data_IF_098424458044
#
_entry.id   IF_098424458044
#
_cell.length_a   1.000
_cell.length_b   1.000
_cell.length_c   1.000
_cell.angle_alpha   90.00
_cell.angle_beta   90.00
_cell.angle_gamma   90.00
#
_symmetry.space_group_name_H-M   'P 1'
#
loop_
_entity.id
_entity.type
_entity.pdbx_description
1 polymer ?
#
# COMPACT_ATOMS: atom_id res chain seq x y z
N UNK A 1 -17.60 9.16 -17.14
CA UNK A 1 -18.02 8.21 -15.79
C UNK A 1 -16.33 7.42 -15.19
N UNK A 2 -16.43 7.19 -13.84
CA UNK A 2 -15.38 6.49 -13.05
C UNK A 2 -16.21 7.10 -11.46
N UNK A 3 -16.98 6.17 -11.36
CA UNK A 3 -17.87 6.55 -10.27
C UNK A 3 -17.27 6.17 -8.77
N UNK A 4 -16.55 6.01 -8.17
CA UNK A 4 -16.03 5.12 -7.16
C UNK A 4 -14.55 4.67 -6.90
N UNK A 5 -13.85 5.76 -7.75
CA UNK A 5 -12.48 5.62 -7.58
C UNK A 5 -11.66 6.29 -6.59
N UNK A 6 -12.30 7.31 -6.41
CA UNK A 6 -11.36 8.70 -5.64
C UNK A 6 -11.23 8.60 -4.22
N UNK A 7 -12.34 7.37 -3.51
CA UNK A 7 -11.98 7.67 -1.98
C UNK A 7 -11.03 6.35 -1.78
N UNK A 8 -11.03 5.50 -2.69
CA UNK A 8 -10.13 4.53 -2.81
C UNK A 8 -8.67 4.82 -3.65
N UNK A 9 -8.94 5.75 -4.19
CA UNK A 9 -7.62 6.74 -4.41
C UNK A 9 -6.55 7.21 -3.26
N UNK A 10 -7.70 7.53 -2.75
CA UNK A 10 -7.06 8.18 -1.52
C UNK A 10 -6.61 7.74 0.09
N UNK A 11 -7.19 6.42 0.26
CA UNK A 11 -6.76 5.34 1.44
C UNK A 11 -5.67 4.66 0.99
N UNK A 12 -5.66 4.57 -0.81
CA UNK A 12 -4.15 4.06 -1.40
C UNK A 12 -3.12 4.40 -1.26
N UNK A 13 -3.50 5.77 -1.41
CA UNK A 13 -2.00 6.84 -1.27
C UNK A 13 -1.83 7.05 -0.08
N UNK A 14 -2.97 7.35 0.64
CA UNK A 14 -2.51 7.41 2.22
C UNK A 14 -1.56 6.38 3.05
N UNK A 15 -1.83 5.12 2.65
CA UNK A 15 -1.27 4.04 3.29
C UNK A 15 0.29 3.88 2.45
N UNK A 16 0.76 4.44 1.36
CA UNK A 16 1.86 4.62 0.39
C UNK A 16 2.62 5.70 1.37
N UNK A 17 1.87 6.84 1.53
CA UNK A 17 2.60 7.87 2.86
C UNK A 17 2.62 7.89 3.98
N UNK A 18 1.76 6.91 4.42
CA UNK A 18 1.57 6.32 6.13
C UNK A 18 1.23 7.88 6.75
N UNK A 19 0.19 8.43 5.92
CA UNK A 19 -0.53 9.49 6.60
C UNK A 19 -1.71 8.95 6.67
N UNK A 20 -2.42 9.48 7.97
CA UNK A 20 -3.87 8.82 8.56
C UNK A 20 -4.59 9.92 8.05
N UNK A 21 -5.67 9.01 7.34
CA UNK A 21 -6.95 9.46 6.57
C UNK A 21 -7.96 9.34 7.63
N UNK A 22 -8.88 10.54 7.70
CA UNK A 22 -10.21 10.26 8.51
C UNK A 22 -11.26 11.24 7.82
N UNK A 23 -12.57 10.88 7.60
CA UNK A 23 -13.53 11.43 6.97
C UNK A 23 -14.73 11.69 8.06
N UNK A 24 -15.07 12.82 8.49
CA UNK A 24 -16.17 13.40 9.34
C UNK A 24 -17.14 13.91 8.65
N UNK A 25 -18.54 13.94 9.55
CA UNK A 25 -19.86 14.48 8.78
C UNK A 25 -19.53 15.89 9.49
N UNK A 26 -19.85 17.03 9.06
CA UNK A 26 -19.68 18.57 9.60
C UNK A 26 -21.02 18.89 9.74
N UNK A 27 -21.61 18.94 8.48
CA UNK A 27 -23.11 19.59 8.66
C UNK A 27 -24.51 18.49 7.78
N UNK A 28 -25.37 18.52 8.29
CA UNK A 28 -26.52 18.17 7.57
C UNK A 28 -27.03 19.45 7.16
N UNK A 29 -27.89 19.60 6.05
CA UNK A 29 -29.20 20.67 5.69
C UNK A 29 -29.78 20.72 4.48
N UNK A 30 -30.74 21.20 4.35
CA UNK A 30 -31.94 21.52 3.08
C UNK A 30 -33.15 20.77 3.96
N UNK A 31 -34.16 20.56 3.41
CA UNK A 31 -35.57 20.06 3.30
C UNK A 31 -35.39 18.44 3.05
N UNK A 32 -36.02 18.04 3.73
CA UNK A 32 -35.81 16.29 3.60
C UNK A 32 -36.24 15.59 2.44
N UNK A 33 -36.70 16.63 1.46
CA UNK A 33 -36.56 16.09 -0.47
C UNK A 33 -35.34 15.84 -0.89
N UNK A 34 -34.45 17.27 -0.20
CA UNK A 34 -33.33 17.45 -1.07
C UNK A 34 -31.76 17.81 0.50
N UNK A 35 -31.95 16.69 1.39
CA UNK A 35 -30.18 16.64 2.22
C UNK A 35 -29.43 16.88 1.72
N UNK A 36 -28.52 17.75 2.29
CA UNK A 36 -26.81 18.18 1.62
C UNK A 36 -26.30 17.52 3.06
N UNK A 37 -25.22 16.79 2.67
CA UNK A 37 -24.52 17.11 3.81
C UNK A 37 -23.15 17.48 3.23
N UNK A 38 -22.64 18.04 4.36
CA UNK A 38 -21.03 18.41 4.19
C UNK A 38 -19.81 16.95 4.67
N UNK A 39 -19.04 16.71 4.62
CA UNK A 39 -18.07 15.96 4.68
C UNK A 39 -16.60 16.61 4.68
N UNK A 40 -16.00 16.59 5.80
CA UNK A 40 -14.37 16.91 5.73
C UNK A 40 -13.53 15.70 5.71
N UNK A 41 -12.97 15.89 5.25
CA UNK A 41 -11.77 14.77 4.98
C UNK A 41 -10.34 15.53 5.87
N UNK A 42 -9.84 14.66 6.44
CA UNK A 42 -8.33 14.91 7.25
C UNK A 42 -7.68 14.12 6.84
N UNK A 43 -6.32 14.37 5.91
CA UNK A 43 -5.36 13.96 5.53
C UNK A 43 -4.14 14.44 6.03
N UNK A 44 -3.49 14.05 7.35
CA UNK A 44 -2.41 14.93 7.94
C UNK A 44 -2.63 16.45 8.26
N UNK A 45 -1.69 16.79 8.14
CA UNK A 45 -2.10 18.48 7.80
C UNK A 45 -2.92 19.40 7.42
N UNK A 46 -3.72 18.69 6.15
CA UNK A 46 -4.55 18.80 5.34
C UNK A 46 -5.95 18.75 5.48
N UNK A 47 -7.09 19.66 5.48
CA UNK A 47 -8.34 19.04 5.47
C UNK A 47 -9.26 19.88 4.11
N UNK A 48 -10.07 18.75 4.07
CA UNK A 48 -10.72 19.27 2.51
C UNK A 48 -12.46 18.72 2.75
N UNK A 49 -12.80 19.77 2.02
CA UNK A 49 -14.19 19.90 2.30
C UNK A 49 -15.09 19.52 0.85
N UNK A 50 -16.51 18.37 1.05
CA UNK A 50 -17.41 18.16 -0.05
C UNK A 50 -18.72 18.15 0.47
N UNK A 51 -19.33 18.99 0.14
CA UNK A 51 -20.77 19.41 -0.08
C UNK A 51 -22.06 18.67 -1.05
N UNK A 52 -22.80 17.34 -0.96
CA UNK A 52 -23.17 17.04 -2.00
C UNK A 52 -24.37 16.32 -1.09
N UNK A 53 -25.12 15.43 -2.10
CA UNK A 53 -26.73 15.47 -1.75
C UNK A 53 -26.73 13.96 -1.23
N UNK A 54 -25.19 13.17 -0.62
CA UNK A 54 -25.84 11.95 0.17
C UNK A 54 -24.36 12.22 0.61
N UNK A 55 -23.90 11.55 1.91
CA UNK A 55 -22.60 11.17 2.64
C UNK A 55 -21.57 10.87 1.55
N UNK A 56 -22.14 9.61 0.69
CA UNK A 56 -21.21 9.31 0.33
C UNK A 56 -21.07 9.64 -1.42
N UNK A 57 -21.41 10.21 -1.69
CA UNK A 57 -21.35 11.41 -2.64
C UNK A 57 -20.57 12.73 -1.89
N UNK A 58 -20.55 13.05 -0.73
CA UNK A 58 -19.60 14.10 0.25
C UNK A 58 -18.66 13.59 0.29
N UNK A 59 -18.22 12.51 1.22
CA UNK A 59 -16.91 12.31 1.05
C UNK A 59 -16.53 11.50 0.06
N UNK A 60 -17.32 11.59 -1.22
CA UNK A 60 -15.98 11.49 -2.74
C UNK A 60 -16.06 13.13 -3.28
N UNK A 61 -16.52 14.19 -3.10
CA UNK A 61 -16.35 15.32 -3.20
C UNK A 61 -15.12 15.52 -2.42
N UNK A 62 -15.08 15.74 -1.37
CA UNK A 62 -13.78 15.93 -0.37
C UNK A 62 -12.95 15.13 -1.27
N UNK A 63 -12.81 13.86 -1.16
CA UNK A 63 -11.45 13.23 -1.97
C UNK A 63 -11.22 13.61 -3.07
N UNK A 64 -11.93 13.98 -3.83
CA UNK A 64 -12.32 14.34 -5.47
C UNK A 64 -11.13 15.84 -5.09
N UNK A 65 -11.44 16.90 -4.59
CA UNK A 65 -11.07 17.95 -4.24
C UNK A 65 -9.44 18.04 -3.79
N UNK A 66 -9.29 16.97 -2.55
CA UNK A 66 -7.68 16.35 -2.14
C UNK A 66 -7.31 15.78 -3.57
N UNK A 67 -7.78 15.28 -4.26
CA UNK A 67 -6.68 14.65 -5.38
C UNK A 67 -6.65 15.79 -6.30
N UNK A 68 -7.05 16.70 -6.50
CA UNK A 68 -6.62 17.78 -6.87
C UNK A 68 -5.56 18.78 -6.56
N UNK A 69 -5.48 18.80 -5.42
CA UNK A 69 -4.64 19.46 -5.00
C UNK A 69 -2.93 18.69 -5.24
N UNK A 70 -2.17 20.06 -5.75
CA UNK A 70 -0.52 19.75 -6.19
C UNK A 70 0.29 19.25 -5.66
N UNK A 71 0.00 19.90 -3.77
CA UNK A 71 0.86 19.77 -2.68
C UNK A 71 0.95 18.00 -2.67
N UNK A 72 -0.32 16.93 -2.17
CA UNK A 72 -0.22 15.97 -1.92
C UNK A 72 0.48 15.10 -3.18
N UNK A 73 0.66 15.82 -4.55
CA UNK A 73 1.23 15.01 -5.21
C UNK A 73 3.10 15.49 -5.28
N UNK A 74 3.10 16.41 -4.77
CA UNK A 74 4.79 16.05 -3.85
C UNK A 74 5.50 15.79 -2.98
N UNK A 75 4.61 15.07 -1.56
CA UNK A 75 4.90 14.07 -1.22
C UNK A 75 5.71 13.10 -1.72
N UNK A 76 6.89 12.99 -1.77
CA UNK A 76 7.59 12.26 -2.91
C UNK A 76 7.85 11.17 -1.73
N UNK A 77 7.19 10.03 -2.07
CA UNK A 77 7.21 8.78 -1.25
C UNK A 77 8.46 7.52 -2.25
N UNK A 78 9.60 8.30 -1.99
CA UNK A 78 11.04 7.17 -2.24
C UNK A 78 10.84 6.68 -0.67
N UNK A 79 10.43 5.24 -0.73
CA UNK A 79 11.14 4.69 0.56
C UNK A 79 12.54 4.88 1.13
N UNK A 80 12.94 4.66 2.14
CA UNK A 80 13.98 5.17 2.69
C UNK A 80 15.30 4.66 2.35
N UNK A 81 15.02 3.20 1.91
CA UNK A 81 16.30 2.53 1.19
C UNK A 81 16.15 3.15 -0.77
N UNK A 82 15.56 3.73 -1.60
CA UNK A 82 15.24 4.19 -2.26
C UNK A 82 15.96 5.94 -2.25
N UNK A 83 15.63 6.50 -0.92
CA UNK A 83 15.95 7.96 -1.36
C UNK A 83 17.56 7.71 -0.52
N UNK A 84 17.73 6.92 0.28
CA UNK A 84 19.06 6.80 0.09
C UNK A 84 20.17 6.77 -0.49
N UNK A 85 19.95 5.13 -1.23
CA UNK A 85 20.37 5.28 -2.80
C UNK A 85 20.60 6.43 -3.60
N UNK A 86 19.50 7.24 -3.90
CA UNK A 86 19.36 8.26 -4.87
C UNK A 86 20.37 9.06 -3.63
N UNK A 87 20.34 9.81 -2.79
CA UNK A 87 21.92 10.43 -2.27
C UNK A 87 22.86 10.46 -2.24
N UNK A 88 23.26 8.60 -2.36
CA UNK A 88 24.48 7.77 -2.29
C UNK A 88 24.84 7.96 -3.66
N UNK A 89 24.26 7.83 -4.88
CA UNK A 89 24.39 8.28 -6.04
C UNK A 89 24.88 9.33 -6.54
N UNK A 90 24.03 10.86 -5.95
CA UNK A 90 24.10 12.14 -6.11
C UNK A 90 25.20 12.05 -5.57
N UNK A 91 25.79 11.96 -4.51
CA UNK A 91 27.28 12.14 -3.90
C UNK A 91 28.16 11.38 -4.67
N UNK A 92 28.07 10.40 -5.34
CA UNK A 92 29.16 9.13 -6.06
C UNK A 92 29.63 8.28 -4.49
N UNK A 93 28.70 8.09 -3.92
CA UNK A 93 29.24 7.35 -2.55
C UNK A 93 28.43 5.84 -2.87
N UNK A 94 29.46 4.96 -3.47
CA UNK A 94 28.92 3.35 -3.39
C UNK A 94 28.06 2.84 -1.94
N UNK A 95 26.96 2.02 -2.22
CA UNK A 95 26.02 2.01 -1.03
C UNK A 95 25.72 0.16 -1.22
N UNK A 96 26.01 -0.12 -0.17
CA UNK A 96 25.28 -2.05 -0.59
C UNK A 96 24.61 -2.42 1.14
N UNK A 97 23.63 -3.10 1.17
CA UNK A 97 23.17 -3.58 1.92
C UNK A 97 23.89 -5.38 2.49
N UNK A 98 23.79 -5.71 3.57
CA UNK A 98 24.52 -6.91 3.64
C UNK A 98 23.77 -7.44 4.54
N UNK A 99 22.76 -8.77 4.76
CA UNK A 99 22.61 -9.31 5.66
C UNK A 99 23.85 -10.03 6.81
N UNK A 100 23.49 -9.76 8.48
CA UNK A 100 24.44 -9.74 9.24
C UNK A 100 24.10 -11.43 9.97
N UNK A 101 22.89 -11.47 10.39
CA UNK A 101 22.00 -12.88 10.83
C UNK A 101 20.45 -12.81 11.37
N UNK A 102 20.06 -13.85 11.14
CA UNK A 102 18.50 -14.01 11.21
C UNK A 102 18.26 -15.17 12.33
N UNK A 103 17.32 -14.50 13.07
CA UNK A 103 17.19 -14.55 14.58
C UNK A 103 15.56 -15.30 15.09
N UNK A 104 15.63 -16.47 15.09
CA UNK A 104 14.39 -16.87 15.33
C UNK A 104 14.31 -16.38 17.22
N UNK A 105 12.86 -15.69 17.46
CA UNK A 105 12.81 -15.28 18.60
C UNK A 105 11.47 -16.36 19.21
N UNK A 106 11.46 -17.13 20.13
CA UNK A 106 10.14 -17.36 20.51
C UNK A 106 9.52 -16.80 21.41
N UNK A 107 8.05 -16.03 21.32
CA UNK A 107 7.32 -15.58 22.02
C UNK A 107 6.40 -16.05 22.78
N UNK A 108 6.05 -17.16 22.18
CA UNK A 108 5.19 -18.25 22.96
C UNK A 108 5.36 -19.46 22.30
N UNK A 109 4.79 -20.82 23.16
CA UNK A 109 5.24 -22.23 22.68
C UNK A 109 5.14 -22.26 21.46
N UNK A 110 3.69 -21.36 20.80
CA UNK A 110 2.88 -21.72 19.09
C UNK A 110 3.18 -20.77 18.65
N UNK A 111 4.55 -19.88 18.85
CA UNK A 111 4.60 -18.80 18.09
C UNK A 111 5.76 -18.33 18.02
N UNK A 112 6.51 -18.20 17.04
CA UNK A 112 7.80 -17.83 16.91
C UNK A 112 8.03 -16.70 15.87
N UNK A 113 9.22 -15.37 16.06
CA UNK A 113 9.11 -14.44 15.36
C UNK A 113 10.32 -14.29 14.75
N UNK A 114 10.91 -14.25 13.38
CA UNK A 114 12.09 -14.08 12.45
C UNK A 114 12.67 -12.75 12.64
N UNK A 115 13.89 -12.21 13.16
CA UNK A 115 14.18 -11.40 13.11
C UNK A 115 15.57 -11.19 12.46
N UNK A 116 15.34 -10.44 11.45
CA UNK A 116 16.61 -9.94 10.05
C UNK A 116 17.72 -8.98 10.48
N UNK A 117 18.69 -9.15 10.50
CA UNK A 117 19.75 -8.16 10.85
C UNK A 117 20.20 -7.49 9.62
N UNK A 118 20.10 -6.63 9.26
CA UNK A 118 21.25 -5.96 8.30
C UNK A 118 21.79 -5.33 8.24
N UNK A 119 22.83 -4.67 7.94
CA UNK A 119 23.46 -3.34 7.75
C UNK A 119 23.77 -3.03 5.96
N UNK A 120 23.95 -1.49 6.27
CA UNK A 120 23.98 -0.90 5.08
C UNK A 120 25.36 -0.59 5.64
N UNK A 121 26.48 -0.30 4.10
CA UNK A 121 27.56 0.27 4.07
C UNK A 121 27.45 1.45 2.98
N UNK A 122 28.01 2.99 3.54
CA UNK A 122 28.31 4.00 2.82
C UNK A 122 29.98 4.20 2.64
N UNK A 123 30.45 4.22 1.13
CA UNK A 123 32.11 4.43 1.69
C UNK A 123 32.13 2.95 1.44
N UNK A 124 33.48 3.34 2.30
CA UNK A 124 34.31 2.19 2.83
C UNK A 124 33.97 1.91 4.26
N UNK A 125 34.18 3.20 5.23
CA UNK A 125 34.29 2.88 6.79
C UNK A 125 33.00 3.17 7.61
N UNK A 126 32.12 4.03 6.48
CA UNK A 126 30.73 4.20 7.10
C UNK A 126 29.78 3.04 7.30
N UNK A 127 29.45 2.79 8.50
CA UNK A 127 27.93 1.94 8.09
C UNK A 127 26.85 1.97 9.43
N UNK A 128 25.52 1.55 9.06
CA UNK A 128 24.52 1.42 9.90
C UNK A 128 23.60 0.10 9.92
N UNK A 129 23.68 -0.44 10.90
CA UNK A 129 22.64 -1.45 11.15
C UNK A 129 21.36 -0.89 11.72
N UNK A 130 20.39 -2.45 11.00
CA UNK A 130 19.26 -2.36 11.29
C UNK A 130 18.42 -3.53 11.62
N UNK A 131 17.57 -4.14 11.95
CA UNK A 131 16.61 -5.26 12.65
C UNK A 131 15.10 -4.88 12.27
N UNK A 132 14.68 -6.01 11.71
CA UNK A 132 13.48 -5.94 11.06
C UNK A 132 12.52 -7.55 11.21
N UNK A 133 11.12 -7.61 11.38
CA UNK A 133 10.21 -8.60 10.89
C UNK A 133 10.43 -9.55 9.40
N UNK A 134 10.98 -8.58 8.81
CA UNK A 134 11.52 -8.91 7.23
C UNK A 134 12.32 -8.42 6.72
N UNK A 135 13.15 -8.93 5.60
CA UNK A 135 14.34 -8.54 4.96
C UNK A 135 13.88 -6.94 4.32
N UNK A 136 12.60 -6.81 4.19
CA UNK A 136 12.72 -5.33 3.68
C UNK A 136 12.45 -4.21 4.66
N UNK A 137 12.13 -4.47 5.85
CA UNK A 137 11.64 -4.03 6.77
C UNK A 137 13.28 -3.89 7.65
N UNK A 138 13.77 -4.46 7.39
CA UNK A 138 15.58 -4.43 8.12
C UNK A 138 15.91 -3.87 7.43
N UNK A 139 16.09 -3.15 6.14
CA UNK A 139 16.59 -2.84 5.17
C UNK A 139 15.77 -1.14 5.32
N UNK A 140 14.50 -0.86 4.98
CA UNK A 140 14.03 0.09 5.55
C UNK A 140 15.05 0.77 6.98
N UNK A 141 14.73 0.04 7.84
CA UNK A 141 15.24 0.20 9.34
C UNK A 141 16.66 0.77 9.47
N UNK A 142 17.55 0.37 8.58
CA UNK A 142 19.17 0.18 8.25
C UNK A 142 19.29 1.90 7.22
N UNK A 143 18.33 2.36 6.55
CA UNK A 143 18.56 3.14 5.49
C UNK A 143 17.39 4.34 6.24
N UNK A 144 17.04 4.31 7.21
CA UNK A 144 16.56 5.04 8.53
C UNK A 144 17.46 5.34 9.14
N UNK A 145 18.58 4.86 9.96
CA UNK A 145 19.31 5.03 10.56
C UNK A 145 20.58 5.72 10.20
N UNK A 146 21.15 5.45 8.42
CA UNK A 146 22.10 6.16 7.88
C UNK A 146 21.61 8.12 7.75
N UNK A 147 19.86 7.85 7.27
CA UNK A 147 19.84 9.39 7.48
C UNK A 147 19.68 9.60 8.66
N UNK A 148 18.92 9.65 9.61
CA UNK A 148 19.45 9.98 11.13
C UNK A 148 20.47 10.48 11.20
N UNK A 149 22.08 10.05 11.25
CA UNK A 149 23.34 10.22 11.20
C UNK A 149 23.61 11.30 10.08
N UNK A 150 23.32 10.90 8.45
CA UNK A 150 23.52 11.53 7.84
C UNK A 150 22.93 13.16 8.14
N UNK A 151 21.54 13.40 8.70
CA UNK A 151 20.97 14.84 9.17
C UNK A 151 21.78 15.48 10.09
N UNK A 152 21.95 14.56 11.13
CA UNK A 152 22.68 15.15 12.35
C UNK A 152 23.85 15.41 11.99
N UNK A 153 24.82 14.95 10.61
CA UNK A 153 25.91 15.94 10.26
C UNK A 153 25.81 16.79 9.20
N UNK A 154 25.03 17.52 9.18
CA UNK A 154 24.92 18.38 7.68
C UNK A 154 24.98 19.63 8.63
N UNK A 155 26.17 20.60 8.11
CA UNK A 155 26.10 21.88 8.20
C UNK A 155 25.04 22.51 7.28
N UNK A 156 24.75 23.82 8.01
CA UNK A 156 23.83 24.94 7.15
C UNK A 156 23.90 24.82 6.18
N UNK A 157 22.31 24.96 5.32
CA UNK A 157 22.69 25.09 3.60
C UNK A 157 22.43 26.16 3.05
N UNK A 158 23.60 26.17 1.75
CA UNK A 158 23.85 27.71 1.35
C UNK A 158 22.50 27.59 0.24
N UNK A 159 21.97 28.40 -0.29
CA UNK A 159 20.93 28.67 -1.00
C UNK A 159 21.40 28.09 -2.15
N UNK A 160 19.85 27.67 -3.10
CA UNK A 160 19.62 27.18 -4.50
C UNK A 160 20.30 28.04 -5.21
N UNK A 161 21.19 27.80 -6.84
CA UNK A 161 21.04 28.12 -8.01
C UNK A 161 20.81 26.94 -8.65
N UNK A 162 19.48 27.67 -10.13
CA UNK A 162 19.52 26.93 -11.05
C UNK A 162 20.36 27.24 -12.06
N UNK A 163 21.07 25.84 -12.35
CA UNK A 163 21.49 25.90 -13.78
C UNK A 163 21.78 24.43 -14.43
N UNK A 164 20.80 24.84 -15.79
CA UNK A 164 21.23 23.75 -16.73
C UNK A 164 22.21 24.23 -17.62
N UNK A 165 23.01 22.53 -17.96
CA UNK A 165 23.28 23.15 -19.40
C UNK A 165 23.61 21.42 -19.96
N UNK A 166 24.53 21.33 -20.46
CA UNK A 166 24.20 19.69 -21.71
C UNK A 166 24.82 18.51 -21.50
N UNK A 167 24.49 17.90 -21.77
CA UNK A 167 25.08 16.41 -21.87
C UNK A 167 26.24 16.06 -22.64
N UNK A 168 27.26 15.46 -22.21
CA UNK A 168 27.75 13.97 -23.28
C UNK A 168 28.57 12.94 -21.87
N UNK A 169 28.82 12.32 -22.64
CA UNK A 169 29.00 11.36 -23.52
C UNK A 169 28.20 9.92 -24.20
N UNK A 170 28.07 9.85 -25.25
CA UNK A 170 27.96 8.31 -25.99
C UNK A 170 28.76 7.08 -26.34
N UNK A 171 28.87 6.22 -26.54
CA UNK A 171 27.74 5.16 -26.87
C UNK A 171 27.27 3.66 -26.53
N UNK A 172 26.78 3.09 -26.82
CA UNK A 172 26.52 1.67 -26.72
C UNK A 172 24.93 1.47 -27.02
N UNK A 173 24.60 0.84 -28.71
CA UNK A 173 22.89 0.64 -28.95
C UNK A 173 22.49 -0.44 -28.34
N UNK A 174 21.33 -0.28 -27.44
CA UNK A 174 20.39 -0.84 -27.52
C UNK A 174 18.90 -0.55 -27.86
N UNK A 175 18.16 -1.21 -29.03
CA UNK A 175 17.30 -0.67 -29.62
C UNK A 175 15.90 -1.37 -28.58
N UNK A 176 14.85 -0.31 -28.55
CA UNK A 176 13.70 0.09 -28.16
C UNK A 176 12.72 -1.33 -28.85
N UNK A 177 12.53 -2.40 -27.65
CA UNK A 177 11.49 -3.41 -27.99
C UNK A 177 11.35 -4.26 -26.59
N UNK A 178 10.09 -4.38 -26.12
CA UNK A 178 9.29 -5.19 -25.18
C UNK A 178 10.19 -4.77 -23.99
N UNK A 179 8.32 -4.43 -22.75
CA UNK A 179 8.38 -4.34 -21.28
C UNK A 179 8.63 -5.78 -20.35
N UNK A 180 9.45 -6.58 -20.98
CA UNK A 180 9.78 -8.42 -20.48
C UNK A 180 11.31 -8.35 -19.93
N UNK A 181 11.38 -8.71 -19.37
CA UNK A 181 13.29 -8.78 -18.76
C UNK A 181 13.24 -9.58 -19.50
N UNK A 182 14.57 -9.82 -20.01
CA UNK A 182 15.16 -10.91 -20.68
C UNK A 182 15.19 -11.92 -19.98
N UNK A 183 14.96 -12.59 -18.60
CA UNK A 183 14.90 -13.87 -17.88
C UNK A 183 13.75 -14.23 -19.03
N UNK A 184 12.48 -13.12 -18.64
CA UNK A 184 10.80 -14.16 -18.89
C UNK A 184 11.67 -14.23 -20.19
N UNK A 185 11.89 -13.78 -20.99
CA UNK A 185 12.21 -13.89 -22.91
C UNK A 185 12.75 -15.00 -22.90
N UNK A 186 13.63 -15.20 -22.54
CA UNK A 186 14.53 -16.61 -22.24
C UNK A 186 13.59 -17.97 -22.01
N UNK A 187 12.89 -17.85 -21.03
CA UNK A 187 12.00 -19.19 -20.59
C UNK A 187 10.93 -18.94 -21.69
N UNK A 188 10.27 -18.11 -21.98
CA UNK A 188 9.53 -18.06 -23.03
C UNK A 188 9.44 -18.27 -24.58
N UNK A 189 10.97 -18.49 -25.08
CA UNK A 189 11.69 -18.41 -26.55
C UNK A 189 12.06 -20.53 -26.44
N UNK A 190 12.90 -20.62 -24.76
CA UNK A 190 12.55 -22.36 -24.64
C UNK A 190 11.21 -23.35 -24.42
N UNK A 191 10.20 -22.32 -23.84
CA UNK A 191 8.65 -23.22 -23.92
C UNK A 191 8.54 -23.14 -25.23
N UNK A 192 8.96 -22.34 -26.41
CA UNK A 192 8.17 -22.36 -27.95
C UNK A 192 9.35 -23.33 -28.41
N UNK A 193 10.33 -23.46 -28.24
CA UNK A 193 11.48 -24.52 -28.91
C UNK A 193 11.14 -25.69 -27.97
N UNK A 194 10.08 -26.08 -27.45
CA UNK A 194 9.79 -27.49 -26.78
C UNK A 194 11.18 -27.73 -25.91
N UNK A 195 12.02 -27.08 -25.27
CA UNK A 195 13.31 -26.90 -24.65
C UNK A 195 13.31 -27.35 -23.12
N UNK A 196 13.56 -28.13 -22.66
CA UNK A 196 13.84 -27.84 -20.71
C UNK A 196 14.98 -26.96 -20.37
N UNK A 197 14.20 -26.47 -19.18
CA UNK A 197 15.33 -25.56 -18.68
C UNK A 197 16.03 -25.98 -17.76
N UNK A 198 17.20 -26.01 -17.37
CA UNK A 198 17.84 -26.24 -15.61
C UNK A 198 18.58 -25.18 -15.54
N UNK A 199 18.79 -25.08 -14.20
CA UNK A 199 19.78 -23.83 -13.56
C UNK A 199 20.55 -24.04 -12.68
N UNK A 200 22.08 -24.05 -12.65
CA UNK A 200 23.15 -24.47 -12.25
C UNK A 200 23.43 -22.89 -11.25
N UNK A 201 24.15 -23.01 -10.10
CA UNK A 201 24.51 -22.18 -9.26
C UNK A 201 25.83 -22.39 -9.04
N UNK A 202 26.80 -21.92 -9.53
CA UNK A 202 28.62 -22.49 -9.27
C UNK A 202 29.20 -21.68 -8.30
N UNK A 203 28.78 -20.29 -7.67
CA UNK A 203 28.87 -19.53 -7.00
C UNK A 203 27.69 -18.52 -6.64
N UNK A 204 27.63 -17.82 -5.13
CA UNK A 204 27.31 -16.82 -5.20
C UNK A 204 26.72 -15.95 -5.85
N UNK A 205 27.55 -15.35 -6.95
CA UNK A 205 27.35 -14.43 -7.73
C UNK A 205 27.38 -15.08 -9.26
N UNK A 206 27.61 -16.11 -9.84
CA UNK A 206 27.65 -17.09 -10.92
C UNK A 206 26.29 -18.24 -11.22
N UNK A 207 25.91 -17.84 -12.23
CA UNK A 207 24.77 -18.67 -12.96
C UNK A 207 24.94 -19.44 -14.13
N UNK A 208 24.80 -20.86 -13.79
CA UNK A 208 24.42 -21.00 -15.82
C UNK A 208 23.04 -21.81 -15.80
N UNK A 209 22.79 -21.01 -17.27
CA UNK A 209 21.08 -22.11 -17.91
C UNK A 209 21.64 -23.66 -18.35
N UNK A 210 21.11 -24.34 -18.71
CA UNK A 210 21.60 -25.08 -19.65
C UNK A 210 19.26 -25.59 -20.70
N UNK A 211 20.03 -25.48 -21.13
CA UNK A 211 18.68 -25.48 -22.09
C UNK A 211 18.59 -26.76 -23.56
N UNK A 212 18.01 -27.44 -23.15
CA UNK A 212 18.00 -29.32 -24.45
C UNK A 212 18.60 -29.78 -24.54
N UNK A 213 20.04 -29.78 -22.94
CA UNK A 213 20.89 -30.66 -23.43
C UNK A 213 22.17 -29.83 -24.75
N UNK A 214 21.57 -28.84 -25.36
CA UNK A 214 22.69 -28.37 -26.50
C UNK A 214 23.45 -27.31 -25.90
N UNK A 215 22.46 -26.23 -25.41
CA UNK A 215 22.53 -25.27 -25.32
C UNK A 215 22.62 -24.32 -23.85
N UNK A 216 24.37 -23.65 -23.86
CA UNK A 216 24.66 -23.80 -21.89
C UNK A 216 24.89 -22.53 -22.23
N UNK A 217 25.09 -20.94 -20.64
CA UNK A 217 24.78 -20.11 -20.83
C UNK A 217 25.81 -19.69 -19.63
N UNK A 218 26.93 -19.27 -19.32
CA UNK A 218 27.11 -18.68 -18.14
C UNK A 218 27.34 -17.20 -17.58
N UNK A 219 26.67 -16.71 -17.04
CA UNK A 219 26.05 -15.36 -16.34
C UNK A 219 27.01 -14.76 -14.95
N UNK A 220 27.87 -14.11 -15.25
CA UNK A 220 28.02 -13.64 -13.80
C UNK A 220 27.69 -12.04 -13.23
N UNK A 221 27.30 -11.89 -12.33
CA UNK A 221 26.97 -10.77 -11.54
C UNK A 221 26.82 -9.89 -10.31
N UNK A 222 27.04 -8.82 -9.78
CA UNK A 222 26.85 -8.34 -8.19
C UNK A 222 25.89 -9.16 -7.61
N UNK A 223 25.01 -9.45 -8.45
CA UNK A 223 24.08 -9.68 -7.67
C UNK A 223 23.05 -11.10 -8.43
N UNK A 224 22.50 -12.24 -7.53
CA UNK A 224 21.71 -13.46 -7.78
C UNK A 224 21.12 -13.01 -8.93
N UNK A 225 20.41 -12.03 -9.39
CA UNK A 225 19.86 -11.40 -10.23
C UNK A 225 20.49 -11.23 -11.44
N UNK A 226 21.38 -10.04 -10.74
CA UNK A 226 21.90 -9.70 -12.34
C UNK A 226 23.14 -10.98 -12.81
N UNK A 227 23.18 -11.93 -12.23
CA UNK A 227 23.89 -13.02 -12.47
C UNK A 227 22.89 -13.93 -13.78
N UNK A 228 21.73 -14.50 -13.01
CA UNK A 228 20.69 -14.76 -13.76
C UNK A 228 19.94 -13.81 -15.05
N UNK A 229 19.69 -12.63 -14.73
CA UNK A 229 19.80 -11.69 -16.20
C UNK A 229 21.19 -12.01 -17.22
N UNK A 230 21.85 -11.49 -16.79
CA UNK A 230 23.95 -11.43 -17.86
C UNK A 230 23.52 -12.94 -18.15
N UNK A 231 23.09 -14.26 -17.43
CA UNK A 231 22.71 -15.29 -18.02
C UNK A 231 21.95 -15.91 -19.16
N UNK A 232 20.61 -15.09 -19.23
CA UNK A 232 19.99 -14.86 -20.01
C UNK A 232 20.31 -14.22 -21.15
N UNK A 233 20.57 -12.75 -21.06
CA UNK A 233 21.03 -12.26 -21.78
C UNK A 233 22.40 -13.14 -23.03
N UNK A 234 22.77 -13.80 -22.72
CA UNK A 234 23.86 -14.22 -23.05
C UNK A 234 23.29 -15.70 -23.97
N UNK A 235 21.89 -16.30 -23.10
CA UNK A 235 21.24 -17.59 -23.50
C UNK A 235 20.23 -16.99 -24.98
N UNK A 236 19.87 -15.72 -24.80
CA UNK A 236 19.18 -15.21 -25.60
C UNK A 236 19.90 -15.08 -27.17
N UNK A 237 21.29 -14.98 -27.04
CA UNK A 237 22.25 -14.86 -28.48
C UNK A 237 22.12 -15.99 -28.65
N UNK A 238 21.95 -16.99 -28.07
CA UNK A 238 22.57 -18.68 -28.57
C UNK A 238 21.46 -19.32 -29.17
N UNK A 239 20.12 -19.17 -28.26
CA UNK A 239 18.85 -19.50 -28.75
C UNK A 239 18.80 -19.14 -30.51
N UNK A 240 17.73 -19.79 -31.35
CA UNK A 240 17.49 -19.70 -32.75
C UNK A 240 16.07 -18.50 -32.62
N UNK A 241 16.45 -17.87 -33.43
CA UNK A 241 15.28 -16.66 -33.51
C UNK A 241 14.05 -16.75 -33.73
N UNK A 242 13.26 -17.95 -33.40
CA UNK A 242 11.93 -17.87 -33.47
C UNK A 242 11.39 -16.60 -33.79
N UNK A 243 10.08 -16.06 -34.62
CA UNK A 243 10.02 -15.21 -35.35
C UNK A 243 8.85 -14.50 -33.92
N UNK A 244 9.03 -13.58 -33.69
CA UNK A 244 8.31 -13.10 -32.91
C UNK A 244 6.78 -12.71 -33.19
N UNK A 245 6.12 -12.34 -34.49
CA UNK A 245 5.35 -12.57 -34.60
C UNK A 245 4.03 -13.20 -34.87
N UNK A 246 4.78 -14.91 -34.80
CA UNK A 246 3.76 -16.30 -34.11
C UNK A 246 2.64 -16.41 -32.82
N UNK A 247 3.79 -15.35 -32.21
CA UNK A 247 2.95 -15.82 -30.93
C UNK A 247 1.76 -14.71 -30.26
N UNK A 248 1.52 -13.55 -31.53
CA UNK A 248 0.34 -12.34 -30.92
C UNK A 248 -1.08 -12.80 -31.35
N UNK A 249 -1.78 -12.86 -30.88
CA UNK A 249 -3.36 -12.96 -30.93
C UNK A 249 -3.28 -12.59 -32.56
N UNK A 250 -3.90 -13.60 -33.76
CA UNK A 250 -3.86 -13.09 -34.96
C UNK A 250 -5.57 -11.77 -35.07
N UNK A 251 -6.34 -11.72 -34.41
CA UNK A 251 -7.22 -10.66 -33.97
C UNK A 251 -6.25 -9.63 -34.01
N UNK A 252 -5.36 -9.29 -33.17
CA UNK A 252 -4.66 -8.42 -32.64
C UNK A 252 -3.52 -8.27 -33.43
N UNK A 253 -2.48 -8.71 -33.99
CA UNK A 253 -2.54 -8.63 -35.21
C UNK A 253 -2.89 -8.09 -36.33
N UNK A 254 -3.94 -8.41 -36.89
CA UNK A 254 -4.90 -7.84 -38.02
C UNK A 254 -4.98 -6.84 -37.60
N UNK A 255 -5.45 -6.43 -36.63
CA UNK A 255 -5.95 -4.87 -35.66
C UNK A 255 -4.69 -3.89 -35.81
N UNK A 256 -3.38 -4.54 -35.67
CA UNK A 256 -2.17 -3.98 -35.81
C UNK A 256 -1.86 -3.28 -37.34
N UNK A 257 -1.97 -4.36 -38.15
CA UNK A 257 -1.62 -4.64 -39.74
C UNK A 257 -2.74 -3.42 -40.03
N UNK A 258 -3.96 -3.44 -40.04
CA UNK A 258 -5.03 -2.40 -40.64
C UNK A 258 -4.53 -0.92 -39.59
N UNK A 259 -3.76 -0.53 -38.51
CA UNK A 259 -3.41 0.41 -37.61
C UNK A 259 -2.13 0.75 -39.27
N UNK A 260 -1.47 0.08 -39.19
CA UNK A 260 0.55 0.27 -39.69
C UNK A 260 -0.59 0.58 -41.85
N UNK A 261 -1.67 0.15 -42.32
CA UNK A 261 -1.67 0.20 -43.85
C UNK A 261 -2.58 1.57 -43.40
N UNK A 262 -3.10 2.00 -42.47
CA UNK A 262 -4.55 3.25 -42.04
C UNK A 262 -5.88 2.69 -42.94
N UNK A 263 -5.96 1.55 -42.50
CA UNK A 263 -7.14 0.56 -43.56
C UNK A 263 -8.15 0.47 -42.40
N UNK A 264 -9.21 0.99 -42.55
CA UNK A 264 -10.62 0.25 -41.62
C UNK A 264 -10.66 -1.20 -41.96
N UNK A 265 -11.32 -1.88 -40.82
CA UNK A 265 -11.63 -3.24 -40.76
C UNK A 265 -12.88 -3.25 -39.99
N UNK A 266 -13.76 -4.37 -40.58
CA UNK A 266 -14.74 -4.74 -39.91
C UNK A 266 -15.20 -5.68 -40.10
N UNK A 267 -15.60 -6.44 -39.34
CA UNK A 267 -16.48 -7.96 -38.82
C UNK A 267 -17.79 -8.33 -39.11
N UNK A 268 -17.87 -8.77 -39.80
CA UNK A 268 -19.39 -9.15 -39.65
C UNK A 268 -19.99 -10.50 -39.55
N UNK A 269 -20.64 -10.34 -38.37
CA UNK A 269 -21.35 -12.05 -38.20
C UNK A 269 -22.12 -12.57 -39.03
N UNK A 270 -22.07 -13.59 -39.39
CA UNK A 270 -22.74 -14.52 -41.03
C UNK A 270 -23.14 -15.87 -40.00
N UNK A 271 -24.94 -15.89 -39.31
CA UNK A 271 -25.10 -16.83 -38.74
C UNK A 271 -25.38 -18.24 -39.12
N UNK A 272 -24.89 -19.25 -39.07
CA UNK A 272 -25.67 -20.31 -39.80
C UNK A 272 -26.01 -20.94 -38.07
N UNK A 273 -26.99 -22.06 -38.53
CA UNK A 273 -27.87 -23.21 -37.70
C UNK A 273 -26.48 -23.41 -36.50
N UNK A 274 -25.57 -24.42 -37.03
CA UNK A 274 -24.97 -25.00 -36.38
C UNK A 274 -23.43 -24.62 -36.33
N UNK A 275 -22.92 -23.35 -37.08
CA UNK A 275 -21.90 -23.14 -37.13
C UNK A 275 -21.62 -21.39 -36.56
N UNK A 276 -20.76 -20.87 -36.32
CA UNK A 276 -20.57 -19.40 -36.29
C UNK A 276 -19.29 -19.21 -37.82
N UNK A 277 -19.80 -18.29 -38.60
CA UNK A 277 -19.01 -17.68 -39.56
C UNK A 277 -18.71 -16.08 -39.28
N UNK A 278 -17.17 -15.56 -39.65
CA UNK A 278 -16.87 -14.25 -39.32
C UNK A 278 -16.54 -14.28 -40.77
N UNK A 279 -17.06 -12.62 -41.25
CA UNK A 279 -16.86 -12.44 -42.39
C UNK A 279 -15.59 -10.76 -42.15
N UNK A 280 -14.51 -10.69 -42.21
CA UNK A 280 -13.37 -9.38 -42.29
C UNK A 280 -13.73 -8.86 -43.78
N UNK A 281 -14.03 -7.90 -43.77
CA UNK A 281 -13.61 -7.00 -44.36
C UNK A 281 -12.17 -6.16 -44.14
N UNK A 282 -11.57 -5.72 -44.71
CA UNK A 282 -9.97 -4.93 -45.32
C UNK A 282 -10.00 -4.65 -46.31
N UNK A 283 -10.14 -2.97 -45.88
CA UNK A 283 -10.44 -2.16 -46.93
C UNK A 283 -11.24 -2.45 -47.86
N UNK A 284 -11.54 -2.24 -49.42
CA UNK A 284 -12.40 -2.42 -50.64
C UNK A 284 -11.79 -3.59 -50.98
N UNK A 285 -10.83 -3.84 -51.05
CA UNK A 285 -10.53 -4.89 -52.07
C UNK A 285 -10.11 -6.19 -51.20
N UNK A 286 -10.08 -6.38 -50.25
CA UNK A 286 -9.71 -7.70 -48.94
C UNK A 286 -11.26 -8.31 -48.57
N UNK A 287 -11.64 -9.23 -48.97
CA UNK A 287 -12.72 -9.59 -48.12
C UNK A 287 -12.66 -11.22 -47.42
N UNK A 288 -12.12 -11.79 -46.35
CA UNK A 288 -12.13 -13.35 -46.41
C UNK A 288 -13.07 -13.91 -45.36
N UNK A 289 -13.25 -14.95 -44.96
CA UNK A 289 -14.69 -15.65 -43.99
C UNK A 289 -13.62 -16.42 -43.31
N UNK A 290 -14.01 -17.00 -42.12
CA UNK A 290 -13.42 -17.83 -40.82
C UNK A 290 -14.60 -18.38 -40.42
N UNK A 291 -14.61 -19.83 -40.18
CA UNK A 291 -15.98 -20.67 -39.71
C UNK A 291 -15.04 -21.07 -37.93
N UNK A 292 -16.13 -21.60 -36.89
CA UNK A 292 -15.87 -22.35 -35.75
C UNK A 292 -17.21 -22.20 -35.30
N UNK A 293 -16.35 -23.41 -34.21
CA UNK A 293 -17.22 -23.92 -33.15
C UNK A 293 -18.07 -22.57 -32.00
N UNK A 294 -17.36 -21.78 -31.64
CA UNK A 294 -17.44 -20.32 -31.43
C UNK A 294 -17.24 -19.13 -31.95
N UNK A 295 -18.01 -18.00 -31.70
CA UNK A 295 -18.02 -16.44 -31.80
C UNK A 295 -16.66 -16.45 -32.17
N UNK A 296 -15.33 -16.34 -30.87
CA UNK A 296 -14.41 -15.93 -30.42
C UNK A 296 -13.33 -16.92 -31.57
N UNK A 297 -13.83 -18.63 -31.89
CA UNK A 297 -12.98 -19.55 -33.00
C UNK A 297 -13.12 -18.97 -33.97
N UNK A 298 -14.37 -18.30 -34.39
CA UNK A 298 -14.81 -18.06 -35.53
C UNK A 298 -13.84 -16.70 -36.25
N UNK A 299 -13.49 -15.80 -35.75
CA UNK A 299 -12.98 -14.53 -35.45
C UNK A 299 -11.36 -14.91 -35.71
N UNK A 300 -10.90 -15.96 -34.83
CA UNK A 300 -9.83 -16.34 -35.04
C UNK A 300 -9.81 -16.46 -36.40
N UNK A 301 -10.26 -17.89 -36.63
CA UNK A 301 -9.82 -18.32 -37.61
C UNK A 301 -9.84 -17.32 -38.80
N UNK A 302 -10.85 -16.68 -39.02
CA UNK A 302 -11.10 -15.13 -40.11
C UNK A 302 -9.90 -14.34 -39.89
N UNK A 303 -9.07 -14.27 -38.86
CA UNK A 303 -8.03 -13.14 -38.69
C UNK A 303 -6.53 -13.88 -39.32
N UNK A 304 -6.42 -15.35 -38.71
CA UNK A 304 -5.38 -16.16 -39.49
C UNK A 304 -5.64 -16.20 -41.23
N UNK A 305 -6.90 -16.76 -41.82
CA UNK A 305 -6.92 -16.76 -43.35
C UNK A 305 -6.70 -15.01 -44.03
N UNK A 306 -7.06 -13.85 -42.84
CA UNK A 306 -6.21 -12.49 -43.69
C UNK A 306 -5.30 -12.77 -43.30
N UNK A 307 -4.52 -12.79 -42.29
CA UNK A 307 -2.94 -12.73 -42.20
C UNK A 307 -1.81 -13.27 -43.53
N UNK A 308 -2.83 -14.58 -44.02
CA UNK A 308 -2.19 -15.40 -44.84
C UNK A 308 -2.17 -14.74 -46.28
N UNK A 309 -3.16 -13.82 -46.04
CA UNK A 309 -3.71 -13.13 -47.31
C UNK A 309 -2.70 -11.78 -47.18
N UNK A 310 -1.80 -11.79 -46.75
CA UNK A 310 -1.31 -9.87 -46.68
C UNK A 310 0.39 -9.99 -46.38
N UNK A 311 0.60 -10.38 -47.79
CA UNK A 311 2.42 -10.23 -47.46
C UNK A 311 3.27 -9.88 -47.13
N UNK A 312 4.47 -10.46 -46.45
CA UNK A 312 5.00 -9.84 -45.29
C UNK A 312 6.13 -8.76 -45.25
N UNK A 313 5.80 -8.01 -46.47
CA UNK A 313 6.72 -6.83 -47.46
C UNK A 313 5.72 -5.11 -47.41
N UNK A 314 6.24 -4.93 -45.95
CA UNK A 314 5.88 -3.28 -45.72
C UNK A 314 7.09 -3.23 -44.66
N UNK A 315 7.50 -2.47 -44.97
CA UNK A 315 9.20 -1.79 -44.19
C UNK A 315 8.29 -0.03 -43.45
N UNK A 316 8.38 -0.01 -41.57
CA UNK A 316 7.84 0.52 -41.30
C UNK A 316 8.63 2.25 -40.90
N UNK A 317 8.07 2.96 -41.53
CA UNK A 317 8.93 4.91 -41.41
C UNK A 317 8.05 4.97 -40.05
N UNK A 318 9.05 5.83 -39.61
CA UNK A 318 8.73 6.16 -38.06
C UNK A 318 7.15 7.20 -37.76
N UNK A 319 6.56 6.77 -36.47
CA UNK A 319 5.22 7.11 -36.86
C UNK A 319 5.28 8.79 -36.24
N UNK A 320 4.48 9.48 -36.38
CA UNK A 320 4.30 11.00 -35.73
C UNK A 320 3.82 11.40 -34.57
N UNK A 321 4.23 12.21 -33.70
CA UNK A 321 3.59 12.40 -32.67
C UNK A 321 2.31 12.25 -32.45
N UNK A 322 1.58 11.62 -31.08
CA UNK A 322 0.18 11.90 -31.26
C UNK A 322 -0.34 13.08 -30.90
N UNK A 323 -1.43 13.66 -31.37
CA UNK A 323 -1.84 14.87 -31.17
C UNK A 323 -3.11 14.95 -31.88
N UNK A 324 -4.22 15.07 -31.25
CA UNK A 324 -5.69 15.46 -31.64
C UNK A 324 -6.75 14.77 -32.32
N UNK A 325 -7.74 14.03 -31.76
CA UNK A 325 -8.68 13.88 -32.64
C UNK A 325 -9.93 14.36 -31.49
N UNK A 326 -10.65 14.98 -31.63
CA UNK A 326 -11.85 15.04 -31.57
C UNK A 326 -13.15 14.02 -31.64
N UNK A 327 -13.76 13.82 -30.53
CA UNK A 327 -14.99 12.58 -31.45
C UNK A 327 -16.78 13.38 -30.72
N UNK A 328 -17.43 14.22 -32.26
CA UNK A 328 -18.43 14.66 -32.05
C UNK A 328 -19.22 13.28 -31.87
N UNK A 329 -20.87 13.48 -31.39
CA UNK A 329 -21.85 12.98 -31.17
C UNK A 329 -22.61 12.15 -32.10
N UNK A 330 -23.95 11.60 -31.54
CA UNK A 330 -24.80 10.88 -31.96
C UNK A 330 -24.41 9.39 -32.08
N UNK A 331 -25.31 8.25 -32.10
CA UNK A 331 -26.51 8.12 -32.08
C UNK A 331 -26.56 6.75 -31.37
N UNK A 332 -27.42 5.62 -30.94
CA UNK A 332 -28.80 6.36 -30.07
C UNK A 332 -29.43 5.25 -29.15
N UNK A 333 -30.20 5.13 -28.75
CA UNK A 333 -30.67 4.42 -27.08
C UNK A 333 -31.07 3.12 -27.61
N UNK A 334 -30.60 2.35 -27.17
CA UNK A 334 -30.77 0.61 -26.67
C UNK A 334 -31.37 0.23 -25.40
N UNK A 335 -32.36 0.07 -25.01
CA UNK A 335 -32.62 -0.64 -23.64
C UNK A 335 -33.07 -1.75 -23.51
N UNK A 336 -32.06 -2.49 -22.70
CA UNK A 336 -32.79 -3.32 -21.65
C UNK A 336 -31.95 -3.78 -20.62
N UNK A 337 -32.53 -4.28 -19.65
CA UNK A 337 -32.88 -4.99 -18.27
C UNK A 337 -31.80 -5.26 -17.68
N UNK A 338 -31.45 -4.81 -16.55
CA UNK A 338 -30.89 -5.49 -14.84
C UNK A 338 -30.63 -7.08 -15.05
N UNK A 339 -29.64 -7.69 -14.53
CA UNK A 339 -29.55 -8.66 -14.13
C UNK A 339 -29.17 -8.62 -12.60
N UNK A 340 -30.30 -8.64 -11.56
CA UNK A 340 -29.66 -8.43 -10.58
C UNK A 340 -28.98 -9.67 -9.80
N UNK A 341 -27.92 -9.10 -9.44
CA UNK A 341 -27.19 -10.00 -8.38
C UNK A 341 -27.16 -10.07 -7.10
N UNK A 342 -27.84 -11.00 -6.22
CA UNK A 342 -27.94 -10.83 -4.79
C UNK A 342 -26.56 -10.73 -3.71
N UNK A 343 -26.24 -9.97 -3.12
CA UNK A 343 -25.31 -10.13 -1.93
C UNK A 343 -25.77 -10.12 -1.16
N UNK A 344 -25.87 -11.13 0.29
CA UNK A 344 -26.21 -11.46 1.47
C UNK A 344 -24.66 -10.27 2.23
N UNK A 345 -25.28 -9.37 2.91
CA UNK A 345 -24.43 -8.75 3.92
C UNK A 345 -24.95 -9.15 5.34
N UNK A 346 -24.67 -9.71 6.33
CA UNK A 346 -25.10 -9.71 7.69
C UNK A 346 -24.97 -8.68 8.39
N UNK A 347 -26.11 -7.61 8.63
CA UNK A 347 -26.36 -6.35 9.26
C UNK A 347 -26.61 -6.85 10.50
N UNK A 348 -25.85 -7.37 11.74
CA UNK A 348 -25.70 -7.23 13.03
C UNK A 348 -26.63 -5.86 13.78
N UNK A 349 -28.08 -5.29 13.13
CA UNK A 349 -29.07 -4.35 13.81
C UNK A 349 -28.85 -4.86 15.32
N UNK A 350 -28.29 -3.37 15.95
CA UNK A 350 -28.75 -3.40 17.66
C UNK A 350 -30.10 -2.90 17.60
N UNK A 351 -31.04 -3.47 18.19
CA UNK A 351 -32.08 -2.70 19.03
C UNK A 351 -32.01 -2.91 19.72
N UNK A 352 -32.30 -0.86 20.41
CA UNK A 352 -32.89 -0.68 22.12
C UNK A 352 -34.38 -0.87 21.66
N UNK A 353 -35.30 -1.58 23.01
CA UNK A 353 -36.51 -1.68 23.48
C UNK A 353 -36.51 -1.73 24.87
N UNK A 354 -37.37 -1.03 25.21
CA UNK A 354 -37.33 -0.57 26.94
C UNK A 354 -38.55 -1.02 27.30
N UNK A 355 -39.37 -1.58 28.31
CA UNK A 355 -40.43 -2.00 28.69
C UNK A 355 -40.06 -2.78 30.53
N UNK A 356 -40.84 -1.83 31.62
CA UNK A 356 -41.60 -2.18 32.95
C UNK A 356 -41.36 -3.59 32.95
N UNK A 357 -41.60 -4.03 34.42
CA UNK A 357 -41.92 -2.88 35.59
C UNK A 357 -41.91 -3.58 37.32
N UNK A 358 -42.03 -2.46 38.27
CA UNK A 358 -41.74 -3.25 39.27
C UNK A 358 -40.84 -3.78 40.42
N UNK A 359 -40.58 -4.26 41.50
CA UNK A 359 -40.89 -2.56 42.70
C UNK A 359 -39.53 -2.75 43.59
N UNK A 360 -39.75 -2.33 44.99
CA UNK A 360 -40.75 -0.99 45.84
C UNK A 360 -39.31 -0.36 46.86
N UNK A 361 -40.12 0.58 47.70
CA UNK A 361 -39.32 1.58 48.57
C UNK A 361 -38.96 0.74 50.32
N UNK A 362 -38.43 1.67 50.53
CA UNK A 362 -37.90 3.40 51.04
C UNK A 362 -36.65 3.73 51.29
N UNK A 363 -36.37 4.88 51.19
CA UNK A 363 -35.98 6.46 51.47
C UNK A 363 -35.17 7.10 51.78
N UNK A 364 -34.44 7.67 52.01
CA UNK A 364 -33.88 9.12 51.11
C UNK A 364 -32.62 10.12 52.04
N UNK A 365 -31.61 9.97 51.27
CA UNK A 365 -30.70 11.32 51.06
C UNK A 365 -29.61 11.76 50.01
N UNK A 366 -29.37 12.95 49.43
CA UNK A 366 -28.37 13.50 49.24
C UNK A 366 -27.88 13.33 47.48
N UNK A 367 -28.45 13.85 46.74
CA UNK A 367 -27.51 14.50 45.49
C UNK A 367 -26.56 13.56 45.17
N UNK A 368 -27.07 12.99 44.23
CA UNK A 368 -25.81 11.98 43.13
C UNK A 368 -25.25 13.46 41.86
N UNK A 369 -23.78 13.10 42.40
CA UNK A 369 -23.07 13.83 41.63
C UNK A 369 -22.72 12.12 40.40
N UNK A 370 -23.01 12.92 39.04
CA UNK A 370 -22.50 11.89 38.09
C UNK A 370 -21.27 11.33 37.77
N UNK A 371 -20.42 10.42 38.90
CA UNK A 371 -19.61 9.58 38.63
C UNK A 371 -19.07 9.22 37.96
N UNK A 372 -17.80 9.76 37.18
CA UNK A 372 -16.29 9.25 36.01
C UNK A 372 -16.24 7.72 36.44
N UNK A 373 -15.85 6.89 35.37
CA UNK A 373 -15.21 5.32 35.99
C UNK A 373 -13.63 5.71 36.58
N UNK A 374 -13.63 4.99 37.32
CA UNK A 374 -12.19 4.64 37.91
C UNK A 374 -10.89 4.54 36.97
N UNK A 375 -11.65 3.50 36.34
CA UNK A 375 -10.44 3.49 34.63
C UNK A 375 -10.35 4.79 34.04
N UNK A 376 -11.43 5.76 33.53
CA UNK A 376 -11.14 6.85 32.62
C UNK A 376 -10.42 7.90 33.66
N UNK A 377 -10.27 8.22 34.81
CA UNK A 377 -9.86 8.59 36.14
C UNK A 377 -8.16 8.50 36.03
N UNK A 378 -8.02 7.41 36.09
CA UNK A 378 -6.74 6.52 35.78
C UNK A 378 -6.03 7.09 34.26
N UNK A 379 -6.87 6.98 33.09
CA UNK A 379 -6.06 7.30 31.90
C UNK A 379 -5.97 8.71 31.92
N UNK A 380 -6.51 9.98 32.21
CA UNK A 380 -6.60 11.57 32.48
C UNK A 380 -5.12 11.53 33.35
N UNK A 381 -5.42 11.04 34.57
CA UNK A 381 -4.39 10.88 35.23
C UNK A 381 -2.73 10.61 34.72
N UNK A 382 -2.95 9.50 33.91
CA UNK A 382 -1.59 9.27 33.27
C UNK A 382 -1.37 10.01 32.00
N UNK A 383 -1.94 10.03 31.57
CA UNK A 383 -1.66 11.57 30.00
C UNK A 383 -1.30 12.54 31.27
N UNK A 384 -1.95 13.16 31.91
CA UNK A 384 -1.64 14.44 32.87
C UNK A 384 0.06 14.26 33.44
N UNK A 385 0.71 13.25 34.10
CA UNK A 385 1.84 13.33 33.93
C UNK A 385 2.82 12.48 33.37
N UNK A 386 2.32 12.23 31.55
CA UNK A 386 3.13 11.36 31.04
C UNK A 386 3.56 9.86 31.25
N UNK A 387 2.75 9.21 31.91
CA UNK A 387 2.64 7.95 32.23
C UNK A 387 2.30 7.23 30.66
N UNK A 388 3.14 6.20 30.45
CA UNK A 388 2.66 5.13 29.18
C UNK A 388 2.24 4.27 30.57
N UNK A 389 0.65 3.73 30.08
CA UNK A 389 -0.46 3.07 30.74
C UNK A 389 -0.22 2.17 29.27
N UNK A 390 -0.09 0.81 29.49
CA UNK A 390 -0.06 -0.93 28.71
C UNK A 390 -0.80 -1.95 29.40
N UNK A 391 -1.88 -2.15 28.65
CA UNK A 391 -2.84 -3.40 29.33
C UNK A 391 -2.20 -4.34 28.11
N UNK A 392 -1.53 -5.87 29.29
CA UNK A 392 -1.66 -7.11 28.64
C UNK A 392 -2.61 -7.98 29.17
N UNK A 393 -3.73 -8.51 28.68
CA UNK A 393 -4.54 -9.42 28.70
C UNK A 393 -4.21 -10.97 27.88
N UNK A 394 -4.78 -11.84 29.43
CA UNK A 394 -4.61 -13.54 29.78
C UNK A 394 -6.02 -13.96 29.66
N UNK A 395 -6.28 -14.89 29.00
CA UNK A 395 -7.04 -16.15 29.24
C UNK A 395 -7.25 -17.22 29.80
N UNK A 396 -7.17 -17.30 31.53
CA UNK A 396 -6.62 -18.47 31.77
C UNK A 396 -7.64 -19.39 31.59
N UNK A 397 -7.73 -20.60 31.34
CA UNK A 397 -8.31 -21.79 31.17
C UNK A 397 -8.07 -22.68 32.90
N UNK A 398 -8.85 -23.10 33.76
CA UNK A 398 -8.75 -24.18 34.59
C UNK A 398 -9.17 -25.52 34.18
N UNK A 399 -8.63 -26.41 33.88
CA UNK A 399 -8.36 -27.64 33.13
C UNK A 399 -9.47 -28.57 34.50
N UNK A 400 -9.68 -28.61 35.50
CA UNK A 400 -10.57 -28.81 36.14
C UNK A 400 -12.01 -28.17 36.32
N UNK A 401 -12.52 -27.15 35.61
CA UNK A 401 -13.38 -25.87 35.67
C UNK A 401 -14.02 -25.86 33.97
N UNK A 402 -15.14 -25.48 33.59
CA UNK A 402 -15.59 -24.82 32.39
C UNK A 402 -15.91 -23.19 32.29
N UNK A 403 -14.99 -22.65 33.89
CA UNK A 403 -14.75 -21.30 34.06
C UNK A 403 -14.01 -20.17 33.49
N UNK A 404 -13.99 -19.94 31.92
CA UNK A 404 -13.10 -19.51 31.46
C UNK A 404 -12.94 -17.88 32.53
N UNK A 405 -11.41 -17.83 32.63
CA UNK A 405 -11.54 -16.48 33.40
C UNK A 405 -10.29 -15.63 32.71
N UNK A 406 -10.63 -14.22 32.92
CA UNK A 406 -9.79 -13.41 32.38
C UNK A 406 -8.73 -12.62 33.45
N UNK A 407 -7.59 -12.22 33.27
CA UNK A 407 -6.79 -12.13 34.05
C UNK A 407 -6.00 -10.71 32.81
N UNK A 408 -6.18 -9.47 33.42
CA UNK A 408 -6.00 -8.12 32.76
C UNK A 408 -4.54 -7.47 33.85
N UNK A 409 -3.71 -7.13 33.17
CA UNK A 409 -2.11 -6.55 33.89
C UNK A 409 -1.87 -5.27 33.26
N UNK A 410 -2.56 -4.08 33.92
CA UNK A 410 -1.70 -2.52 33.99
C UNK A 410 -0.51 -2.57 33.92
N UNK A 411 0.52 -1.93 33.15
CA UNK A 411 1.79 -1.90 33.46
C UNK A 411 1.74 0.02 33.08
N UNK A 412 3.01 0.39 34.09
CA UNK A 412 3.00 1.71 34.40
C UNK A 412 4.24 2.23 34.18
N UNK A 413 4.70 2.75 33.32
CA UNK A 413 5.89 3.38 32.99
C UNK A 413 6.16 4.52 32.47
N UNK A 414 7.13 5.26 32.59
CA UNK A 414 7.79 6.75 32.36
C UNK A 414 9.51 6.66 31.96
N UNK A 415 9.67 6.93 30.65
CA UNK A 415 11.28 6.83 30.71
C UNK A 415 11.57 6.06 30.30
N UNK A 416 11.17 5.00 29.87
CA UNK A 416 11.48 3.50 29.30
C UNK A 416 11.70 2.56 30.73
N UNK A 417 11.31 3.42 32.03
CA UNK A 417 11.34 2.85 33.74
C UNK A 417 9.76 2.44 33.96
N UNK A 418 9.88 0.86 34.10
CA UNK A 418 8.55 0.30 34.47
C UNK A 418 8.12 1.20 35.94
N UNK A 419 7.36 1.57 36.89
CA UNK A 419 6.74 2.24 37.65
C UNK A 419 5.84 1.27 38.81
N UNK A 420 5.33 0.44 38.10
CA UNK A 420 3.74 -0.15 38.89
C UNK A 420 3.43 -1.20 37.66
N UNK A 421 2.57 -2.48 38.39
CA UNK A 421 1.99 -3.30 37.61
C UNK A 421 0.57 -3.66 38.67
N UNK A 422 -0.57 -3.58 38.10
CA UNK A 422 -1.63 -4.43 39.15
C UNK A 422 -2.02 -5.03 37.98
N UNK A 423 -2.61 -6.13 38.72
CA UNK A 423 -3.39 -7.42 37.92
C UNK A 423 -4.93 -7.11 37.95
N UNK A 424 -5.83 -7.56 37.64
CA UNK A 424 -6.73 -7.43 37.64
C UNK A 424 -7.87 -8.42 37.15
N UNK A 425 -8.59 -9.49 37.89
CA UNK A 425 -9.30 -10.75 37.22
C UNK A 425 -11.00 -10.20 37.14
N UNK A 426 -11.63 -11.03 36.15
CA UNK A 426 -12.79 -10.85 35.58
C UNK A 426 -13.63 -12.23 34.59
N UNK A 427 -15.01 -12.47 35.00
CA UNK A 427 -15.23 -13.20 33.88
C UNK A 427 -15.34 -12.94 32.64
N UNK A 428 -15.21 -11.67 32.20
CA UNK A 428 -15.04 -11.12 30.72
C UNK A 428 -13.70 -10.07 30.79
N UNK A 429 -12.99 -10.09 29.36
CA UNK A 429 -12.30 -9.06 28.85
C UNK A 429 -12.05 -7.77 29.67
N UNK A 430 -13.51 -7.08 29.25
CA UNK A 430 -13.84 -5.60 29.34
C UNK A 430 -13.58 -5.59 30.76
N UNK A 431 -14.14 -6.34 32.13
CA UNK A 431 -14.31 -6.54 33.59
C UNK A 431 -13.11 -6.97 34.19
N UNK A 432 -11.66 -7.65 33.40
CA UNK A 432 -10.26 -8.19 34.10
C UNK A 432 -9.53 -6.67 33.87
N UNK A 433 -10.00 -5.95 32.75
CA UNK A 433 -9.47 -4.77 32.47
C UNK A 433 -10.01 -3.35 33.76
N UNK A 434 -11.15 -3.41 33.56
CA UNK A 434 -12.00 -2.61 34.84
C UNK A 434 -10.96 -2.49 36.35
N UNK A 435 -11.15 -3.89 36.83
CA UNK A 435 -10.97 -4.41 37.69
C UNK A 435 -8.92 -4.05 37.93
N UNK A 436 -8.33 -4.33 37.23
CA UNK A 436 -7.08 -3.96 37.12
C UNK A 436 -6.67 -2.31 36.87
N UNK A 437 -7.67 -1.82 36.03
CA UNK A 437 -7.93 -0.32 36.34
C UNK A 437 -7.96 0.52 37.94
N UNK A 438 -8.88 0.03 38.54
CA UNK A 438 -9.52 0.17 40.15
C UNK A 438 -8.46 -0.17 40.59
N UNK A 439 -8.15 -1.19 40.61
CA UNK A 439 -6.70 -1.49 41.35
C UNK A 439 -5.65 -0.70 41.26
N UNK A 440 -5.04 -0.53 40.09
CA UNK A 440 -4.31 0.79 40.05
C UNK A 440 -4.52 2.13 40.25
N UNK A 441 -6.15 2.10 40.18
CA UNK A 441 -6.66 3.55 40.75
C UNK A 441 -6.16 4.21 41.82
N UNK A 442 -6.86 2.88 42.77
CA UNK A 442 -6.80 3.00 44.28
C UNK A 442 -5.71 3.05 44.68
N UNK A 443 -4.64 2.34 44.96
CA UNK A 443 -3.18 2.25 45.10
C UNK A 443 -2.46 3.55 44.56
N UNK A 444 -2.88 4.37 43.48
CA UNK A 444 -2.20 5.37 42.92
C UNK A 444 -2.43 7.02 43.28
N UNK A 445 -4.24 6.82 43.73
CA UNK A 445 -4.91 8.58 43.83
C UNK A 445 -4.24 8.96 44.90
N UNK A 446 -3.48 8.56 46.05
CA UNK A 446 -2.74 8.89 47.44
C UNK A 446 -1.54 9.51 46.64
N UNK A 447 -0.81 9.28 45.84
CA UNK A 447 0.29 9.47 45.30
C UNK A 447 0.15 10.84 44.29
N UNK A 448 -0.77 10.38 43.67
CA UNK A 448 -1.35 11.41 42.33
C UNK A 448 -1.61 12.78 43.04
N UNK A 449 -2.48 12.30 44.26
CA UNK A 449 -3.09 13.80 45.19
C UNK A 449 -1.74 14.38 45.92
N UNK A 450 -0.90 14.02 46.46
CA UNK A 450 0.45 13.85 47.15
C UNK A 450 0.99 15.05 45.91
N UNK A 451 1.28 14.70 44.50
CA UNK A 451 1.61 14.97 43.88
C UNK A 451 1.28 16.64 43.03
N UNK A 452 0.05 16.67 43.22
CA UNK A 452 -0.59 17.78 43.26
C UNK A 452 -0.62 18.82 44.26
N UNK A 453 -0.89 18.68 45.44
CA UNK A 453 -0.22 19.03 46.62
C UNK A 453 1.20 19.75 46.52
N UNK A 454 1.98 19.25 46.02
CA UNK A 454 3.40 19.53 45.79
C UNK A 454 3.81 20.13 44.79
N UNK A 455 3.35 20.25 43.50
CA UNK A 455 3.20 20.96 42.63
C UNK A 455 2.37 22.38 42.90
N UNK A 456 1.46 22.32 43.35
CA UNK A 456 0.46 23.37 44.55
C UNK A 456 1.18 24.70 45.01
N UNK A 457 2.09 23.95 45.88
CA UNK A 457 3.32 24.69 47.39
C UNK A 457 4.14 25.31 45.92
N UNK A 458 4.61 24.44 45.14
CA UNK A 458 6.00 24.89 44.25
C UNK A 458 5.40 26.18 43.61
N UNK A 459 4.86 26.30 42.71
CA UNK A 459 3.66 27.75 42.63
C UNK A 459 3.20 28.93 43.46
N UNK A 460 3.59 28.74 44.41
CA UNK A 460 2.83 29.39 45.15
C UNK A 460 4.12 30.43 45.99
N UNK A 461 5.46 29.36 46.03
CA UNK A 461 6.78 30.23 46.15
C UNK A 461 7.41 30.84 44.75
N UNK A 462 7.06 30.19 43.62
CA UNK A 462 7.80 30.87 42.17
C UNK A 462 6.78 31.93 42.32
N UNK A 463 5.45 32.72 42.85
CA UNK A 463 4.99 33.60 42.70
C UNK A 463 4.87 34.47 43.78
N UNK A 464 5.69 34.02 45.17
CA UNK A 464 6.12 35.01 45.94
C UNK A 464 7.60 35.68 45.80
N UNK A 465 8.23 34.74 45.08
CA UNK A 465 9.32 35.38 44.63
C UNK A 465 9.55 36.53 43.38
N UNK A 466 8.61 36.02 42.55
CA UNK A 466 8.24 36.87 41.63
C UNK A 466 7.52 38.53 42.18
N UNK A 467 6.66 38.35 42.80
CA UNK A 467 6.09 39.51 43.67
C UNK A 467 6.89 40.36 44.24
N UNK A 468 7.88 39.57 45.23
CA UNK A 468 9.03 40.10 45.63
C UNK A 468 9.99 40.85 45.03
N UNK A 469 10.81 40.28 43.27
CA UNK A 469 11.29 41.14 42.55
C UNK A 469 10.90 42.10 42.02
N UNK A 470 9.31 42.35 42.30
CA UNK A 470 8.52 43.13 41.46
C UNK A 470 8.47 44.47 41.90
N UNK A 471 8.82 44.26 43.51
CA UNK A 471 8.88 45.46 44.52
C UNK A 471 10.25 46.41 45.17
N UNK A 472 11.22 46.11 43.65
CA UNK A 472 12.90 46.15 43.99
C UNK A 472 12.98 46.34 42.73
N UNK A 473 12.64 47.00 41.96
CA UNK A 473 12.64 47.38 41.03
C UNK A 473 11.92 49.33 40.49
#
# INVERSE_FOLDING_TARGET
MQQDSSIKAIHDLARRSKIFVEYRLDKESGPAHAKMYTVRLHLGDKDYVGTERSIKLAQRAAAQSALNDHDISQINIQSPTIALNAWASRNRIPIQYVLRKEQFLSTSPNRSHILFYYRVYLGHDLYFDGHGPTHQQARVNCALNAFYFLRQNQLSPPSTPQLNFSSCSSPISKSKHSTKSEISLMYERAKQLGLSIQIEFLDRFTVTYHIGGQYSATGKGFNKHSAKQAAAEKMLKILPTTDLQSTINPITRVYQFAQARQVKIEFIPISNKDTYIFQIKFGDNTIVEGQGKTKQMAKRAAAEILLDKLDPIVVLPPPPAKGLLKRDGNKENITKQEKKHVHFVEEVIKKDEQLSSRQSPPSPSSSSNMSCSNKQQLIEACQKFQIHLEYLDEMIKNENSNSSRYQSIVSLSTSNRLLAQFRGYGPTLLRAQENASSAAWNNLRQLFNESIQASCKSKKQEKNNQQISIQLQ
#
